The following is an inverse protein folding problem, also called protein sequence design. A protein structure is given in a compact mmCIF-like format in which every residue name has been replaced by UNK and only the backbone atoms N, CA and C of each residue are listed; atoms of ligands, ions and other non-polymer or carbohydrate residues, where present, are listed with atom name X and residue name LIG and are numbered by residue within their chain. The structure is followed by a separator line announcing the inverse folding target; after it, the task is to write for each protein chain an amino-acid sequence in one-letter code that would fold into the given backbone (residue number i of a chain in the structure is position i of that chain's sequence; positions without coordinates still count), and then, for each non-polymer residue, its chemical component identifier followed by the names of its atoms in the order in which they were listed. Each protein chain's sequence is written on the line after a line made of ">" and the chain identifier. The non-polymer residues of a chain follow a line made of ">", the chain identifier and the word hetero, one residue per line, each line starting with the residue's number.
data_IF_315681004654
#
_entry.id   IF_315681004654
#
_cell.length_a   1.000
_cell.length_b   1.000
_cell.length_c   1.000
_cell.angle_alpha   90.00
_cell.angle_beta   90.00
_cell.angle_gamma   90.00
#
_symmetry.space_group_name_H-M   'P 1'
#
loop_
_entity.id
_entity.type
_entity.pdbx_description
1 polymer ?
#
# COMPACT_ATOMS: atom_id res chain seq x y z
N UNK A 1 -2.83 8.36 -4.18
CA UNK A 1 -4.25 7.78 -4.62
C UNK A 1 -5.42 7.65 -3.83
N UNK A 2 -6.87 7.56 -3.88
CA UNK A 2 -7.88 8.52 -3.79
C UNK A 2 -8.53 7.74 -5.02
N UNK A 3 -9.23 8.17 -5.67
CA UNK A 3 -10.61 7.68 -6.91
C UNK A 3 -9.42 6.53 -7.97
N UNK A 4 -8.38 7.17 -7.67
CA UNK A 4 -7.25 6.64 -8.81
C UNK A 4 -6.92 5.29 -8.10
N UNK A 5 -7.15 4.99 -6.98
CA UNK A 5 -7.65 3.40 -6.54
C UNK A 5 -7.78 2.55 -7.24
N UNK A 6 -6.90 1.22 -7.97
CA UNK A 6 -8.36 0.04 -8.02
C UNK A 6 -7.45 -1.18 -8.54
N UNK A 7 -8.15 -2.29 -8.84
CA UNK A 7 -7.16 -3.25 -8.59
C UNK A 7 -6.40 -3.16 -9.88
N UNK A 8 -6.36 -2.56 -10.86
CA UNK A 8 -5.28 -2.42 -12.01
C UNK A 8 -3.86 -1.69 -11.75
N UNK A 9 -5.05 -0.35 -10.98
CA UNK A 9 -3.66 0.51 -10.36
C UNK A 9 -2.87 -0.32 -9.63
N UNK A 10 -2.85 -1.22 -8.61
CA UNK A 10 -2.61 -1.83 -7.69
C UNK A 10 -1.58 -3.01 -8.01
N UNK A 11 -2.24 -3.61 -9.32
CA UNK A 11 -0.88 -4.29 -9.90
C UNK A 11 0.07 -4.04 -10.56
N UNK A 12 -0.49 -3.04 -11.55
CA UNK A 12 0.45 -1.88 -11.88
C UNK A 12 1.32 -1.71 -11.11
N UNK A 13 1.52 -0.96 -9.70
CA UNK A 13 2.67 -0.68 -8.66
C UNK A 13 3.30 -1.90 -8.07
N UNK A 14 2.17 -3.11 -8.07
CA UNK A 14 3.27 -4.63 -7.53
C UNK A 14 4.20 -4.67 -8.98
N UNK A 15 3.66 -4.71 -10.01
CA UNK A 15 4.42 -5.19 -10.73
C UNK A 15 5.94 -4.00 -11.41
N UNK A 16 5.64 -2.86 -10.91
CA UNK A 16 7.26 -1.95 -10.81
C UNK A 16 7.79 -2.66 -9.86
N UNK A 17 7.53 -2.43 -8.16
CA UNK A 17 8.20 -2.51 -7.49
C UNK A 17 8.78 -4.31 -7.64
N UNK A 18 8.12 -4.97 -8.28
CA UNK A 18 9.02 -6.22 -8.31
C UNK A 18 9.98 -6.22 -9.91
N UNK A 19 9.59 -5.09 -10.94
CA UNK A 19 10.90 -4.96 -11.68
C UNK A 19 11.75 -4.11 -11.14
N UNK A 20 11.38 -3.46 -10.02
CA UNK A 20 12.75 -2.33 -9.55
C UNK A 20 13.83 -3.00 -9.06
N UNK A 21 13.31 -4.73 -8.12
CA UNK A 21 14.17 -5.61 -7.89
C UNK A 21 14.58 -5.26 -6.05
N UNK A 22 15.66 -6.08 -5.26
CA UNK A 22 15.45 -5.47 -4.28
C UNK A 22 16.74 -4.16 -3.96
N UNK A 23 16.63 -3.87 -3.24
CA UNK A 23 17.46 -2.74 -3.00
C UNK A 23 18.98 -3.08 -2.31
N UNK A 24 20.17 -2.54 -3.16
CA UNK A 24 21.13 -3.28 -3.53
C UNK A 24 22.01 -3.13 -1.90
N UNK A 25 21.35 -2.42 -0.68
CA UNK A 25 21.46 -2.55 0.61
C UNK A 25 21.66 -3.49 1.34
N UNK A 26 21.51 -4.37 1.16
CA UNK A 26 21.59 -6.11 2.43
C UNK A 26 21.86 -7.13 1.61
N UNK A 27 23.35 -7.69 1.37
CA UNK A 27 23.66 -9.02 1.26
C UNK A 27 24.59 -9.14 0.32
N UNK A 28 26.04 -8.85 0.62
CA UNK A 28 27.12 -10.05 -0.01
C UNK A 28 27.04 -11.63 0.69
N UNK A 29 26.15 -12.13 -0.31
CA UNK A 29 26.16 -13.88 -0.28
C UNK A 29 26.03 -14.09 1.48
N UNK A 30 24.95 -14.92 1.14
CA UNK A 30 24.32 -16.58 1.83
C UNK A 30 23.93 -17.40 0.50
N UNK A 31 24.55 -18.40 0.44
CA UNK A 31 24.69 -19.28 -1.08
C UNK A 31 23.72 -19.79 -0.98
N UNK A 32 22.65 -19.82 -1.98
CA UNK A 32 21.92 -21.18 -2.57
C UNK A 32 20.71 -21.18 -1.81
N UNK A 33 19.38 -20.86 -1.58
CA UNK A 33 18.33 -21.79 -1.78
C UNK A 33 16.91 -20.72 -1.82
N UNK A 34 16.99 -19.17 -1.57
CA UNK A 34 15.62 -18.79 -1.40
C UNK A 34 15.85 -17.59 -2.32
N UNK A 35 14.84 -17.60 -3.16
CA UNK A 35 14.38 -16.10 -4.00
C UNK A 35 14.74 -14.65 -3.36
N UNK A 36 15.22 -14.10 -4.03
CA UNK A 36 15.49 -12.07 -3.04
C UNK A 36 14.19 -11.88 -3.29
N UNK A 37 13.77 -11.38 -1.68
CA UNK A 37 12.30 -10.35 -1.72
C UNK A 37 12.76 -9.34 -2.04
N UNK A 38 11.55 -8.79 -2.64
CA UNK A 38 11.43 -7.49 -2.60
C UNK A 38 10.35 -6.88 -1.65
N UNK A 39 10.90 -5.90 -0.88
CA UNK A 39 10.06 -5.08 -0.17
C UNK A 39 9.83 -4.01 -0.30
N UNK A 40 8.25 -3.20 -0.25
CA UNK A 40 7.57 -1.74 -1.12
C UNK A 40 6.53 -1.89 0.19
N UNK A 41 6.90 -0.28 0.39
CA UNK A 41 5.89 0.69 1.38
C UNK A 41 4.42 0.93 0.68
N UNK A 42 2.96 0.73 0.59
CA UNK A 42 1.70 1.12 -0.27
C UNK A 42 1.53 2.51 0.92
N UNK A 43 2.24 3.87 0.41
CA UNK A 43 1.38 4.50 1.04
C UNK A 43 -0.09 4.90 0.56
N UNK A 44 -0.81 4.90 1.70
CA UNK A 44 -2.89 5.29 1.64
C UNK A 44 -2.96 5.70 2.84
N UNK A 45 -4.23 5.93 2.64
CA UNK A 45 -4.91 6.99 3.46
C UNK A 45 -6.77 6.62 3.83
N UNK A 46 -6.66 5.32 4.25
CA UNK A 46 -8.31 4.07 3.95
C UNK A 46 -8.51 5.28 5.51
N UNK A 47 -10.25 5.59 5.35
CA UNK A 47 -10.73 5.61 6.46
C UNK A 47 -11.96 6.72 5.82
N UNK A 48 -13.01 7.01 6.80
CA UNK A 48 -14.12 7.63 6.33
C UNK A 48 -13.87 9.16 6.49
N UNK A 49 -14.37 9.82 5.25
CA UNK A 49 -14.35 11.43 5.77
C UNK A 49 -14.03 12.13 7.03
N UNK A 50 -13.33 12.97 7.04
CA UNK A 50 -12.80 13.44 8.50
C UNK A 50 -13.86 14.95 8.40
N UNK A 51 -14.81 15.07 9.35
CA UNK A 51 -15.64 16.41 9.64
C UNK A 51 -14.87 17.66 10.01
N UNK A 52 -15.19 18.85 9.80
CA UNK A 52 -14.03 19.88 9.74
C UNK A 52 -13.74 20.60 10.97
N UNK A 53 -14.17 19.25 12.18
CA UNK A 53 -13.93 19.96 13.46
C UNK A 53 -12.90 18.74 14.28
N UNK A 54 -12.62 17.63 13.56
CA UNK A 54 -12.01 16.77 13.76
C UNK A 54 -10.35 16.55 13.08
N UNK A 55 -9.67 16.58 13.33
CA UNK A 55 -8.01 16.42 13.17
C UNK A 55 -7.33 17.81 13.07
N UNK A 56 -5.82 17.40 12.56
CA UNK A 56 -5.12 18.74 12.09
C UNK A 56 -4.26 19.09 13.30
N UNK A 57 -3.47 19.94 13.09
CA UNK A 57 -2.56 20.64 14.14
C UNK A 57 -3.09 21.83 14.21
N UNK A 58 -4.43 21.77 14.59
CA UNK A 58 -5.35 23.28 14.98
C UNK A 58 -5.92 24.10 13.87
N UNK A 59 -5.64 23.29 12.31
CA UNK A 59 -6.14 23.97 11.37
C UNK A 59 -7.53 23.06 11.06
N UNK A 60 -7.82 22.03 11.73
CA UNK A 60 -8.77 20.86 11.21
C UNK A 60 -8.10 20.40 9.82
N UNK A 61 -8.99 19.33 9.30
CA UNK A 61 -8.68 18.37 8.40
C UNK A 61 -8.71 19.26 7.15
N UNK A 62 -7.90 18.47 5.78
CA UNK A 62 -6.91 18.90 4.26
C UNK A 62 -8.44 18.69 3.87
N UNK A 63 -8.96 19.09 2.35
CA UNK A 63 -9.58 18.67 1.49
C UNK A 63 -9.97 17.21 1.03
N UNK A 64 -8.53 16.40 1.39
CA UNK A 64 -8.06 15.08 0.78
C UNK A 64 -8.67 14.15 2.11
N UNK A 65 -8.49 14.65 3.16
CA UNK A 65 -8.95 14.29 4.80
C UNK A 65 -10.87 14.08 4.80
N UNK A 66 -11.27 15.39 4.08
CA UNK A 66 -12.86 15.15 3.93
C UNK A 66 -13.36 14.99 2.97
N UNK A 67 -12.92 14.11 1.90
CA UNK A 67 -13.08 13.58 0.81
C UNK A 67 -13.67 12.03 0.86
N UNK A 68 -14.77 11.94 -0.34
CA UNK A 68 -14.58 10.37 -0.30
C UNK A 68 -13.15 9.54 -0.70
N UNK A 69 -12.83 10.29 -1.60
CA UNK A 69 -11.18 9.01 -1.66
C UNK A 69 -10.67 8.38 -0.17
N UNK A 70 -10.65 8.90 0.74
CA UNK A 70 -10.39 8.07 2.06
C UNK A 70 -10.97 6.67 2.38
N UNK A 71 -12.68 6.81 2.01
CA UNK A 71 -13.52 5.89 1.75
C UNK A 71 -13.27 4.85 0.81
N UNK A 72 -13.09 5.64 -0.59
CA UNK A 72 -13.34 4.67 -1.74
C UNK A 72 -11.48 3.86 -0.98
N UNK A 73 -10.69 4.33 -0.78
CA UNK A 73 -9.42 3.83 -0.44
C UNK A 73 -9.62 2.68 0.57
N UNK A 74 -10.40 2.56 1.25
CA UNK A 74 -10.10 1.47 2.46
C UNK A 74 -11.78 0.80 1.55
N UNK A 75 -12.26 0.75 0.94
CA UNK A 75 -13.63 0.23 0.27
C UNK A 75 -12.48 -1.16 -0.56
N UNK A 76 -11.70 -0.08 -1.22
CA UNK A 76 -10.62 -1.08 -2.32
C UNK A 76 -9.79 -1.83 -1.12
N UNK A 77 -8.97 -2.03 -0.50
CA UNK A 77 -7.84 -2.51 0.20
C UNK A 77 -8.45 -3.75 1.18
N UNK A 78 -10.07 -3.67 1.56
CA UNK A 78 -10.77 -4.24 1.93
C UNK A 78 -11.69 -5.03 0.89
N UNK A 79 -11.06 -5.47 -0.33
CA UNK A 79 -12.16 -6.16 -1.42
C UNK A 79 -11.49 -7.03 -1.79
N UNK A 80 -12.30 -8.17 -2.18
CA UNK A 80 -11.73 -9.65 -1.92
C UNK A 80 -10.92 -9.49 -3.26
N UNK A 81 -11.18 -8.96 -4.06
CA UNK A 81 -10.45 -8.89 -5.80
C UNK A 81 -8.53 -8.62 -5.17
N UNK A 82 -8.36 -7.78 -4.25
CA UNK A 82 -7.39 -7.69 -4.18
C UNK A 82 -6.97 -8.39 -3.03
N UNK A 83 -7.44 -8.51 -2.31
CA UNK A 83 -6.67 -9.40 -1.33
C UNK A 83 -6.46 -11.13 -2.01
N UNK A 84 -7.46 -11.46 -3.36
CA UNK A 84 -7.51 -12.50 -4.51
C UNK A 84 -5.30 -11.80 -4.80
N UNK A 85 -5.32 -10.82 -5.81
CA UNK A 85 -4.54 -10.30 -6.56
C UNK A 85 -2.70 -10.27 -5.39
N UNK A 86 -3.14 -10.01 -4.12
CA UNK A 86 -2.14 -10.32 -3.26
C UNK A 86 -1.91 -11.88 -2.76
N UNK A 87 -2.56 -12.80 -2.80
CA UNK A 87 -2.28 -14.33 -2.97
C UNK A 87 -1.31 -14.60 -4.07
N UNK A 88 -2.12 -14.53 -5.53
CA UNK A 88 -1.93 -14.60 -6.75
C UNK A 88 -0.11 -14.15 -7.28
N UNK A 89 -0.03 -12.91 -6.42
CA UNK A 89 1.27 -12.27 -6.41
C UNK A 89 2.60 -12.85 -5.55
N UNK A 90 1.86 -13.57 -4.86
CA UNK A 90 2.32 -13.94 -3.35
C UNK A 90 3.12 -12.93 -2.82
N UNK A 91 2.02 -11.74 -2.53
CA UNK A 91 2.50 -10.54 -1.17
C UNK A 91 2.19 -11.07 -0.18
N UNK A 92 3.16 -10.85 1.00
CA UNK A 92 2.89 -10.69 1.92
C UNK A 92 2.83 -9.67 2.65
N UNK A 93 1.66 -9.07 3.48
CA UNK A 93 1.58 -7.72 3.85
C UNK A 93 2.03 -7.79 5.36
N UNK A 94 2.89 -7.09 5.57
CA UNK A 94 3.54 -6.61 7.22
C UNK A 94 3.52 -5.57 7.62
N UNK A 95 3.43 -5.21 8.68
CA UNK A 95 3.63 -3.72 9.57
C UNK A 95 5.04 -3.96 9.48
N UNK A 96 5.56 -2.29 9.87
CA UNK A 96 7.07 -2.16 9.83
C UNK A 96 8.04 -3.35 11.24
N UNK A 97 6.99 -3.26 12.37
CA UNK A 97 7.99 -4.15 12.93
C UNK A 97 8.02 -5.90 12.73
N UNK A 98 7.53 -6.18 11.72
CA UNK A 98 7.30 -7.54 11.44
C UNK A 98 8.95 -7.61 10.21
N UNK A 99 9.24 -6.29 9.85
CA UNK A 99 10.57 -6.02 9.31
C UNK A 99 11.83 -6.34 9.76
#
# INVERSE_FOLDING_TARGET
>A
MGQNMSSASLQRALKQALAAGPSDSTSKSLSGLHPAVVTAELMVHPGYPSYTQEGGCGGGPDDFSQSSDREHELGMLTEPSVQELYRRERVQLCGFKDL
#
